data_IF_370464336474
#
_entry.id   IF_370464336474
#
_cell.length_a   1.000
_cell.length_b   1.000
_cell.length_c   1.000
_cell.angle_alpha   90.00
_cell.angle_beta   90.00
_cell.angle_gamma   90.00
#
_symmetry.space_group_name_H-M   'P 1'
#
loop_
_entity.id
_entity.type
_entity.pdbx_description
1 polymer ?
#
# COMPACT_ATOMS: atom_id res chain seq x y z
N UNK A 1 -16.98 -30.17 -5.28
CA UNK A 1 -15.43 -30.32 -4.82
C UNK A 1 -15.47 -30.40 -3.36
N UNK A 2 -15.70 -29.55 -2.67
CA UNK A 2 -15.40 -30.09 -1.12
C UNK A 2 -15.66 -31.71 -0.85
N UNK A 3 -17.19 -32.10 -1.14
CA UNK A 3 -17.31 -33.53 -0.81
C UNK A 3 -16.45 -34.71 -1.04
N UNK A 4 -15.47 -34.57 -2.50
CA UNK A 4 -14.72 -35.22 -2.96
C UNK A 4 -13.01 -35.23 -2.17
N UNK A 5 -13.09 -33.77 -1.45
CA UNK A 5 -12.07 -33.58 -0.79
C UNK A 5 -11.88 -34.31 0.56
N UNK A 6 -13.38 -33.94 1.20
CA UNK A 6 -13.56 -35.14 2.49
C UNK A 6 -14.10 -36.35 2.44
N UNK A 7 -14.18 -37.08 1.57
CA UNK A 7 -14.23 -38.46 1.32
C UNK A 7 -12.42 -38.66 1.16
N UNK A 8 -12.02 -38.06 0.46
CA UNK A 8 -10.55 -38.58 0.09
C UNK A 8 -10.07 -38.44 1.52
N UNK A 9 -10.06 -37.66 2.21
CA UNK A 9 -9.66 -37.45 3.75
C UNK A 9 -10.49 -38.57 4.76
N UNK A 10 -11.38 -38.59 4.96
CA UNK A 10 -11.90 -39.34 5.50
C UNK A 10 -11.74 -41.23 5.30
N UNK A 11 -11.59 -41.34 4.17
CA UNK A 11 -11.19 -42.76 3.51
C UNK A 11 -9.58 -42.67 3.79
N UNK A 12 -9.02 -41.99 4.13
CA UNK A 12 -7.44 -41.39 3.97
C UNK A 12 -6.22 -41.82 2.74
N UNK A 13 -7.40 -41.72 1.85
CA UNK A 13 -6.35 -41.72 0.48
C UNK A 13 -6.03 -40.50 0.23
N UNK A 14 -5.94 -39.44 0.86
CA UNK A 14 -5.14 -38.54 0.69
C UNK A 14 -3.71 -38.54 1.68
N UNK A 15 -4.05 -39.41 2.64
CA UNK A 15 -2.79 -40.10 3.76
C UNK A 15 -1.92 -40.62 2.77
N UNK A 16 -2.34 -41.51 2.13
CA UNK A 16 -1.21 -42.64 1.28
C UNK A 16 -0.63 -41.88 0.44
N UNK A 17 -0.94 -40.86 -0.44
CA UNK A 17 -0.37 -39.90 -1.14
C UNK A 17 0.25 -39.26 -0.47
N UNK A 18 0.23 -38.30 0.50
CA UNK A 18 1.25 -37.22 1.13
C UNK A 18 2.26 -38.35 1.63
N UNK A 19 2.46 -39.35 2.44
CA UNK A 19 3.20 -39.75 2.89
C UNK A 19 4.14 -40.62 1.55
N UNK A 20 3.74 -40.87 0.91
CA UNK A 20 4.49 -41.25 -0.66
C UNK A 20 5.55 -40.29 -1.12
N UNK A 21 4.70 -38.81 -1.13
CA UNK A 21 5.41 -37.96 -1.47
C UNK A 21 5.67 -36.63 -0.52
N UNK A 22 5.65 -37.12 0.78
CA UNK A 22 6.62 -35.94 1.89
C UNK A 22 7.29 -35.65 1.13
N UNK A 23 8.59 -35.81 1.39
CA UNK A 23 9.33 -34.63 0.90
C UNK A 23 8.72 -33.29 -0.23
N UNK A 24 8.04 -33.66 -1.09
CA UNK A 24 7.76 -32.75 -2.06
C UNK A 24 6.48 -32.03 -1.43
N UNK A 25 5.82 -32.66 -0.54
CA UNK A 25 4.25 -31.84 -0.23
C UNK A 25 5.19 -30.62 1.14
N UNK A 26 6.01 -31.15 1.73
CA UNK A 26 6.83 -30.26 2.58
C UNK A 26 7.72 -29.33 1.95
N UNK A 27 7.94 -29.55 0.83
CA UNK A 27 8.83 -29.02 -0.27
C UNK A 27 7.48 -27.54 -0.52
N UNK A 28 6.37 -27.91 -0.93
CA UNK A 28 5.25 -27.25 -1.34
C UNK A 28 4.69 -26.40 -0.54
N UNK A 29 4.31 -27.27 0.94
CA UNK A 29 4.38 -26.19 2.29
C UNK A 29 5.07 -25.55 2.63
N UNK A 30 6.41 -25.50 2.40
CA UNK A 30 7.27 -24.51 2.67
C UNK A 30 7.82 -23.53 2.01
N UNK A 31 7.24 -23.74 0.66
CA UNK A 31 7.94 -22.61 -0.67
C UNK A 31 6.41 -21.85 -0.86
N UNK A 32 5.27 -22.01 -0.41
CA UNK A 32 4.35 -21.00 -0.61
C UNK A 32 4.34 -19.65 -0.41
N UNK A 33 5.97 -19.08 0.58
CA UNK A 33 5.79 -17.75 1.09
C UNK A 33 7.59 -17.85 0.38
N UNK A 34 7.03 -17.17 -0.65
CA UNK A 34 8.14 -16.22 -1.40
C UNK A 34 8.62 -15.22 -0.69
N UNK A 35 9.68 -15.06 0.23
CA UNK A 35 9.77 -14.34 0.86
C UNK A 35 10.83 -13.01 0.03
N UNK A 36 11.10 -13.09 -0.91
CA UNK A 36 11.74 -12.38 -2.20
C UNK A 36 11.04 -11.56 -2.67
N UNK A 37 10.12 -11.74 -2.60
CA UNK A 37 8.37 -11.20 -3.50
C UNK A 37 8.46 -10.25 -2.45
N UNK A 38 8.11 -10.74 -1.32
CA UNK A 38 7.00 -9.95 -0.49
C UNK A 38 8.32 -8.99 0.33
N UNK A 39 9.13 -9.16 0.41
CA UNK A 39 10.20 -7.99 0.53
C UNK A 39 10.60 -7.27 0.12
N UNK A 40 9.82 -7.40 -1.62
CA UNK A 40 10.24 -6.58 -2.77
C UNK A 40 9.12 -6.17 -2.87
N UNK A 41 8.10 -6.15 -2.99
CA UNK A 41 6.68 -5.57 -2.53
C UNK A 41 6.52 -4.56 -1.02
N UNK A 42 7.37 -4.83 0.19
CA UNK A 42 7.55 -4.12 1.32
C UNK A 42 7.82 -2.77 0.59
N UNK A 43 9.03 -3.04 0.14
CA UNK A 43 10.13 -1.57 -0.63
C UNK A 43 9.67 -0.82 -1.38
N UNK A 44 9.09 -1.64 -2.46
CA UNK A 44 8.61 -0.73 -3.24
C UNK A 44 7.44 0.31 -2.71
N UNK A 45 5.78 -0.42 -2.13
CA UNK A 45 4.84 0.51 -0.81
C UNK A 45 5.47 1.44 -0.37
N UNK A 46 6.89 0.95 0.63
CA UNK A 46 7.32 2.13 1.83
C UNK A 46 7.62 3.36 0.53
N UNK A 47 8.10 2.81 -0.93
CA UNK A 47 9.05 3.98 -1.05
C UNK A 47 7.72 4.58 -2.20
N UNK A 48 7.00 4.16 -2.48
CA UNK A 48 5.85 4.90 -3.20
C UNK A 48 5.51 5.69 -1.93
N UNK A 49 4.98 5.22 -0.93
CA UNK A 49 4.25 5.99 0.39
C UNK A 49 5.23 7.18 0.76
N UNK A 50 6.46 7.01 0.93
CA UNK A 50 7.21 7.85 0.95
C UNK A 50 7.25 9.04 0.30
N UNK A 51 7.65 8.76 -0.73
CA UNK A 51 7.22 9.78 -2.40
C UNK A 51 6.20 10.98 -2.11
N UNK A 52 5.08 10.22 -1.74
CA UNK A 52 3.61 10.83 -1.83
C UNK A 52 4.00 11.49 -0.43
N UNK A 53 4.21 11.25 0.67
CA UNK A 53 4.00 12.17 1.86
C UNK A 53 4.84 13.06 1.65
N UNK A 54 6.55 13.34 1.00
CA UNK A 54 7.36 13.85 0.86
C UNK A 54 6.61 14.95 -0.05
N UNK A 55 6.13 14.68 -1.35
CA UNK A 55 5.35 15.65 -2.17
C UNK A 55 4.41 16.02 -1.58
N UNK A 56 3.16 15.64 -1.11
CA UNK A 56 2.13 16.27 0.06
C UNK A 56 2.99 17.37 0.90
N UNK A 57 3.76 17.00 1.67
CA UNK A 57 4.55 18.09 2.59
C UNK A 57 5.36 19.29 1.89
N UNK A 58 6.18 18.84 0.52
CA UNK A 58 6.56 19.85 0.34
C UNK A 58 5.25 20.80 -0.34
N UNK A 59 4.39 20.19 -1.18
CA UNK A 59 3.41 21.23 -1.41
C UNK A 59 2.50 21.68 -0.64
N UNK A 60 2.34 21.66 0.71
CA UNK A 60 1.73 22.54 1.42
C UNK A 60 2.98 23.55 2.10
N UNK A 61 4.21 23.51 1.92
CA UNK A 61 4.90 24.40 2.28
C UNK A 61 5.40 25.50 1.43
N UNK A 62 5.09 24.82 0.20
CA UNK A 62 5.32 26.02 -0.80
C UNK A 62 4.29 26.85 -0.95
N UNK A 63 2.62 26.43 -0.64
CA UNK A 63 1.42 26.91 -0.09
C UNK A 63 1.58 28.41 1.10
N UNK A 64 2.08 27.52 1.89
CA UNK A 64 2.12 28.33 2.85
C UNK A 64 3.60 29.84 2.74
N UNK A 65 4.46 29.41 2.05
CA UNK A 65 5.39 30.29 1.77
C UNK A 65 4.94 31.28 0.70
N UNK A 66 3.76 30.76 -0.23
CA UNK A 66 3.63 31.61 -1.73
C UNK A 66 2.61 32.62 -0.42
N UNK A 67 1.92 32.22 0.35
CA UNK A 67 0.94 32.93 1.38
C UNK A 67 1.52 34.32 1.91
N UNK A 68 2.54 33.78 2.49
CA UNK A 68 3.59 34.25 3.14
C UNK A 68 3.75 35.96 2.32
N UNK A 69 4.51 35.43 1.40
CA UNK A 69 5.48 36.12 0.40
C UNK A 69 4.79 37.47 -0.67
N UNK A 70 3.44 36.34 -0.74
CA UNK A 70 2.79 37.31 -1.50
C UNK A 70 0.86 37.92 -1.16
N UNK A 71 0.94 37.48 0.03
CA UNK A 71 -0.62 37.97 0.64
C UNK A 71 -1.85 36.66 -0.01
N UNK A 72 -1.22 35.98 -0.73
CA UNK A 72 -2.50 35.21 -1.49
C UNK A 72 -3.53 34.99 -0.34
N UNK A 73 -4.29 34.56 -0.75
CA UNK A 73 -5.54 33.39 0.08
C UNK A 73 -4.52 31.65 -0.46
N UNK A 74 -5.55 30.88 0.27
CA UNK A 74 -5.05 29.37 0.17
C UNK A 74 -5.21 29.11 -1.57
N UNK A 75 -6.40 29.35 -1.80
CA UNK A 75 -6.78 29.21 -3.07
C UNK A 75 -6.54 29.77 -4.37
N UNK A 76 -5.98 30.78 -3.86
CA UNK A 76 -4.89 31.53 -5.01
C UNK A 76 -3.02 31.04 -5.04
N UNK A 77 -3.10 30.44 -3.90
CA UNK A 77 -1.38 30.04 -3.93
C UNK A 77 -2.07 28.28 -4.21
N UNK A 78 -2.94 27.63 -4.21
CA UNK A 78 -2.77 25.88 -4.77
C UNK A 78 -3.36 26.34 -6.42
N UNK A 79 -4.01 27.37 -6.93
CA UNK A 79 -4.28 27.28 -8.55
C UNK A 79 -2.83 27.89 -8.72
N UNK A 80 -2.38 29.13 -8.08
CA UNK A 80 -0.50 28.72 -8.61
C UNK A 80 0.16 28.03 -8.92
N UNK A 81 -0.07 27.07 -8.17
CA UNK A 81 0.83 25.62 -8.19
C UNK A 81 0.29 24.79 -8.88
N UNK A 82 -1.44 24.73 -9.38
CA UNK A 82 -1.57 23.95 -10.24
C UNK A 82 -2.54 22.83 -9.86
N UNK A 83 -2.64 22.58 -8.70
CA UNK A 83 -3.15 21.78 -7.35
C UNK A 83 -5.28 21.85 -8.22
N UNK A 84 -4.93 20.39 -8.64
CA UNK A 84 -7.02 20.39 -8.65
C UNK A 84 -7.99 20.97 -8.07
N UNK A 85 -8.68 21.24 -7.96
CA UNK A 85 -9.94 21.56 -7.01
C UNK A 85 -10.22 20.57 -6.37
N UNK A 86 -10.30 19.53 -6.46
CA UNK A 86 -10.94 18.19 -6.01
C UNK A 86 -9.62 17.92 -4.98
N UNK A 87 -8.26 18.58 -5.06
CA UNK A 87 -7.41 17.97 -4.00
C UNK A 87 -7.46 19.42 -3.18
N UNK A 88 -7.57 20.45 -3.37
CA UNK A 88 -7.60 22.08 -2.30
C UNK A 88 -8.46 21.56 -1.21
N UNK A 89 -9.57 21.01 -0.60
CA UNK A 89 -10.18 20.59 0.28
C UNK A 89 -9.00 19.63 1.25
N UNK A 90 -8.49 18.94 1.04
CA UNK A 90 -7.42 18.21 1.26
C UNK A 90 -5.99 19.06 2.18
N UNK A 91 -5.70 20.00 1.50
CA UNK A 91 -4.51 21.02 1.75
C UNK A 91 -5.62 21.58 2.48
N UNK A 92 -6.42 22.44 2.65
CA UNK A 92 -7.14 23.54 3.04
C UNK A 92 -7.41 22.95 4.32
N UNK A 93 -7.96 21.56 4.57
CA UNK A 93 -8.08 21.28 6.12
C UNK A 93 -6.86 21.14 6.63
N UNK A 94 -5.73 20.56 6.29
CA UNK A 94 -4.61 20.57 6.51
C UNK A 94 -3.87 21.82 6.71
N UNK A 95 -4.15 22.92 6.64
CA UNK A 95 -3.37 24.14 6.85
C UNK A 95 -4.21 24.61 8.03
N UNK A 96 -4.97 24.12 8.24
CA UNK A 96 -5.87 24.51 9.55
C UNK A 96 -5.55 23.77 10.82
N UNK A 97 -4.97 22.40 10.70
CA UNK A 97 -5.03 21.59 11.33
C UNK A 97 -3.51 21.76 12.17
N UNK A 98 -3.35 23.21 11.90
CA UNK A 98 -1.33 23.56 12.43
C UNK A 98 -1.53 24.72 12.61
N UNK A 99 -2.80 25.13 13.15
CA UNK A 99 -3.04 26.84 14.23
C UNK A 99 -3.14 26.11 15.43
#
# INVERSE_FOLDING_TARGET
>A
MERAVTECITEGILRDFLEKNRAEVIKVCLYEYNQEEYMKFVREEGFRQGHEQGTKSTQLENIKNLMKNTGWDAKEAMNALGIPEEEQEKYQSKLQEGQ
#
